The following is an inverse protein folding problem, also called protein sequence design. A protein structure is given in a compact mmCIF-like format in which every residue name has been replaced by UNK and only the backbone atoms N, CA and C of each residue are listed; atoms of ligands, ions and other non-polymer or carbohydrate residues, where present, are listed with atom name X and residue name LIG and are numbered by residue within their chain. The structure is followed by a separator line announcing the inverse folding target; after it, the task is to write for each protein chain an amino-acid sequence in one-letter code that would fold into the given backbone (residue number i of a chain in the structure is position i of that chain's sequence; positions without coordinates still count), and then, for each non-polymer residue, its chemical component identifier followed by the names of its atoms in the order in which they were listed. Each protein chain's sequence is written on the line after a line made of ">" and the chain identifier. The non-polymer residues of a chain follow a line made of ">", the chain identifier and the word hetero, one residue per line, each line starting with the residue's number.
data_IF_350302960509
#
_entry.id   IF_350302960509
#
_cell.length_a   1.000
_cell.length_b   1.000
_cell.length_c   1.000
_cell.angle_alpha   90.00
_cell.angle_beta   90.00
_cell.angle_gamma   90.00
#
_symmetry.space_group_name_H-M   'P 1'
#
loop_
_entity.id
_entity.type
_entity.pdbx_description
1 polymer ?
#
# COMPACT_ATOMS: atom_id res chain seq x y z
N UNK A 1 6.29 -23.08 6.29
CA UNK A 1 5.25 -22.11 5.70
C UNK A 1 6.02 -20.78 5.97
N UNK A 2 6.00 -19.59 5.70
CA UNK A 2 6.22 -18.16 6.01
C UNK A 2 5.59 -17.92 6.94
N UNK A 3 5.48 -17.41 8.03
CA UNK A 3 4.92 -16.42 9.01
C UNK A 3 4.63 -15.25 8.49
N UNK A 4 3.37 -14.96 8.05
CA UNK A 4 3.02 -13.17 7.60
C UNK A 4 2.21 -13.10 8.44
N UNK A 5 2.76 -11.50 8.64
CA UNK A 5 1.56 -10.32 9.57
C UNK A 5 0.89 -9.13 8.77
N UNK A 6 -0.19 -8.46 9.25
CA UNK A 6 -0.58 -7.55 8.36
C UNK A 6 0.11 -6.24 9.12
N UNK A 7 0.28 -4.97 8.65
CA UNK A 7 0.71 -4.15 9.12
C UNK A 7 -0.64 -2.97 8.76
N UNK A 8 -1.39 -2.81 9.85
CA UNK A 8 -2.85 -1.80 9.20
C UNK A 8 -3.22 -0.43 9.37
N UNK A 9 -2.65 0.67 8.52
CA UNK A 9 -2.68 1.88 8.57
C UNK A 9 -4.11 2.15 8.60
N UNK A 10 -4.22 3.17 9.61
CA UNK A 10 -5.72 4.15 9.60
C UNK A 10 -5.71 5.23 10.28
N UNK A 11 -6.73 6.22 10.26
CA UNK A 11 -6.50 7.15 11.32
C UNK A 11 -7.84 7.93 11.67
N UNK A 12 -8.91 6.95 11.16
CA UNK A 12 -10.04 7.46 11.34
C UNK A 12 -11.53 6.15 10.84
N UNK A 13 -12.63 6.80 11.11
CA UNK A 13 -13.63 5.39 10.87
C UNK A 13 -13.58 4.35 11.29
N UNK A 14 -13.51 4.36 12.78
CA UNK A 14 -13.42 2.55 13.59
C UNK A 14 -14.30 1.42 12.82
N UNK A 15 -16.04 2.37 12.63
CA UNK A 15 -16.29 1.20 11.82
C UNK A 15 -16.01 0.88 10.52
N UNK A 16 -15.78 1.51 10.00
CA UNK A 16 -15.20 0.99 8.61
C UNK A 16 -14.02 0.05 8.67
N UNK A 17 -13.10 0.52 9.65
CA UNK A 17 -11.30 -0.09 10.04
C UNK A 17 -12.05 -1.49 10.50
N UNK A 18 -12.75 -1.53 11.57
CA UNK A 18 -13.73 -2.76 12.27
C UNK A 18 -13.93 -3.68 11.07
N UNK A 19 -14.91 -3.31 9.87
CA UNK A 19 -15.24 -4.13 8.91
C UNK A 19 -14.22 -4.88 8.30
N UNK A 20 -13.15 -4.14 7.68
CA UNK A 20 -12.00 -4.56 6.79
C UNK A 20 -10.87 -5.46 7.82
N UNK A 21 -11.02 -5.09 8.90
CA UNK A 21 -10.00 -6.04 9.69
C UNK A 21 -10.83 -7.27 9.84
N UNK A 22 -12.06 -7.87 10.64
CA UNK A 22 -12.99 -8.70 10.40
C UNK A 22 -12.86 -9.53 8.99
N UNK A 23 -13.24 -9.07 7.84
CA UNK A 23 -12.67 -9.36 6.87
C UNK A 23 -11.59 -9.92 6.19
N UNK A 24 -10.45 -9.39 6.75
CA UNK A 24 -9.31 -10.12 6.70
C UNK A 24 -9.38 -11.08 7.14
N UNK A 25 -9.83 -11.54 8.61
CA UNK A 25 -9.69 -12.60 9.88
C UNK A 25 -10.75 -13.44 9.13
N UNK A 26 -11.58 -13.44 8.06
CA UNK A 26 -12.65 -14.59 7.61
C UNK A 26 -11.79 -15.03 6.76
N UNK A 27 -10.69 -14.26 5.48
CA UNK A 27 -9.77 -14.73 4.80
C UNK A 27 -9.16 -15.43 5.31
N UNK A 28 -8.22 -14.83 6.29
CA UNK A 28 -6.88 -15.31 7.45
C UNK A 28 -7.24 -15.81 8.71
N UNK A 29 -8.04 -16.56 9.30
CA UNK A 29 -8.35 -16.87 10.58
C UNK A 29 -6.97 -16.40 11.47
N UNK A 30 -5.88 -16.62 11.28
CA UNK A 30 -4.48 -17.28 12.07
C UNK A 30 -3.63 -15.96 11.80
N UNK A 31 -3.62 -14.92 10.92
CA UNK A 31 -3.38 -14.20 10.88
C UNK A 31 -2.96 -12.67 11.47
N UNK A 32 -1.73 -12.51 12.15
CA UNK A 32 -1.46 -11.65 13.14
C UNK A 32 -1.48 -10.26 12.73
N UNK A 33 -2.47 -8.87 13.52
CA UNK A 33 -2.38 -7.96 12.47
C UNK A 33 -2.21 -6.83 14.09
N UNK A 34 -1.10 -6.08 13.17
CA UNK A 34 -0.54 -5.11 14.04
C UNK A 34 -1.28 -3.88 13.60
N UNK A 35 -1.85 -2.89 14.05
CA UNK A 35 -2.55 -1.71 13.72
C UNK A 35 -1.49 -0.17 14.36
N UNK A 36 -1.27 0.55 12.75
CA UNK A 36 -0.88 1.84 12.77
C UNK A 36 -1.59 2.91 13.13
N UNK A 37 -1.93 3.55 13.72
CA UNK A 37 -2.79 4.70 13.65
C UNK A 37 -2.13 6.29 13.76
N UNK A 38 -2.59 6.74 12.96
CA UNK A 38 -1.71 8.38 12.12
C UNK A 38 -3.22 9.05 12.34
N UNK A 39 -4.45 9.00 13.10
CA UNK A 39 -4.97 9.75 13.58
C UNK A 39 -5.10 10.91 14.74
N UNK A 40 -6.09 11.55 15.16
CA UNK A 40 -5.76 12.82 16.71
C UNK A 40 -5.49 11.43 17.50
N UNK A 41 -4.65 11.76 18.21
CA UNK A 41 -4.45 11.05 19.99
C UNK A 41 -5.42 11.13 20.64
N UNK A 42 -6.44 12.08 20.80
CA UNK A 42 -7.85 12.05 21.74
C UNK A 42 -7.99 10.78 21.19
N UNK A 43 -8.50 10.46 19.87
CA UNK A 43 -9.25 9.40 19.55
C UNK A 43 -8.72 7.73 19.80
N UNK A 44 -7.25 7.87 20.13
CA UNK A 44 -6.75 6.50 20.07
C UNK A 44 -7.09 5.58 20.84
N UNK A 45 -7.55 6.15 21.84
CA UNK A 45 -8.05 4.96 23.02
C UNK A 45 -9.32 4.58 22.65
N UNK A 46 -10.36 5.72 22.27
CA UNK A 46 -11.60 4.65 21.07
C UNK A 46 -10.87 4.10 20.36
N UNK A 47 -10.34 4.23 19.63
CA UNK A 47 -9.80 3.51 18.47
C UNK A 47 -9.07 2.13 18.96
N UNK A 48 -8.55 2.22 19.83
CA UNK A 48 -7.62 0.97 20.28
C UNK A 48 -8.89 -0.18 21.03
N UNK A 49 -9.49 0.09 21.60
CA UNK A 49 -10.89 -0.59 22.74
C UNK A 49 -11.63 -0.98 21.31
N UNK A 50 -12.34 -0.18 19.99
CA UNK A 50 -12.92 -0.45 19.28
C UNK A 50 -12.39 -1.88 18.25
N UNK A 51 -10.85 -1.91 18.19
CA UNK A 51 -10.48 -2.59 17.20
C UNK A 51 -9.82 -4.08 18.29
N UNK A 52 -9.92 -4.11 19.22
CA UNK A 52 -8.92 -4.29 20.52
C UNK A 52 -9.24 -6.05 19.91
N UNK A 53 -10.27 -7.03 19.26
CA UNK A 53 -10.65 -7.91 19.01
C UNK A 53 -9.89 -8.67 18.22
N UNK A 54 -9.43 -7.56 17.15
CA UNK A 54 -8.07 -8.34 15.84
C UNK A 54 -7.10 -7.65 15.97
N UNK A 55 -6.44 -6.61 16.79
CA UNK A 55 -5.01 -6.07 16.28
C UNK A 55 -4.42 -6.99 18.01
N UNK A 56 -3.10 -7.40 17.58
CA UNK A 56 -2.16 -7.93 18.80
C UNK A 56 -1.66 -6.85 19.17
N UNK A 57 -1.49 -5.40 18.86
CA UNK A 57 -1.35 -4.72 19.42
C UNK A 57 -1.59 -3.06 18.07
N UNK A 58 -1.86 -2.21 18.99
CA UNK A 58 -2.17 -0.88 17.88
C UNK A 58 -1.43 0.47 18.51
N UNK A 59 -0.36 0.91 17.44
CA UNK A 59 0.71 1.64 17.60
C UNK A 59 0.16 3.18 16.74
N UNK A 60 0.59 4.13 18.19
CA UNK A 60 0.13 5.37 17.50
C UNK A 60 1.78 6.28 17.23
N UNK A 61 1.58 6.80 15.93
CA UNK A 61 2.31 7.59 15.69
C UNK A 61 2.40 9.24 16.62
N UNK A 62 3.71 9.52 17.14
CA UNK A 62 3.48 10.40 18.18
C UNK A 62 4.20 11.61 17.68
N UNK A 63 3.79 11.61 16.31
CA UNK A 63 3.91 12.90 15.32
C UNK A 63 2.52 13.79 15.44
N UNK A 64 2.06 14.91 15.54
CA UNK A 64 1.07 15.02 15.29
C UNK A 64 0.63 15.53 13.99
N UNK A 65 1.27 16.51 12.85
CA UNK A 65 1.35 16.60 11.58
C UNK A 65 1.39 15.75 10.92
N UNK A 66 -0.45 15.79 10.62
CA UNK A 66 -0.87 15.34 9.51
C UNK A 66 -0.42 15.42 7.89
N UNK A 67 0.18 15.94 7.69
CA UNK A 67 1.11 15.81 6.32
C UNK A 67 2.40 15.34 6.67
N UNK A 68 2.84 15.38 8.02
CA UNK A 68 4.32 14.63 7.82
C UNK A 68 4.04 13.21 8.31
N UNK A 69 2.92 12.39 8.49
CA UNK A 69 1.98 11.59 8.86
C UNK A 69 2.13 10.65 7.38
N UNK A 70 1.92 11.63 6.31
CA UNK A 70 1.40 11.46 5.02
C UNK A 70 2.38 10.96 4.13
N UNK A 71 3.78 12.05 4.13
CA UNK A 71 4.53 11.87 3.57
C UNK A 71 5.70 10.70 3.90
N UNK A 72 5.50 10.08 5.83
CA UNK A 72 6.98 9.90 6.43
C UNK A 72 6.42 8.33 6.20
N UNK A 73 5.75 7.40 5.84
CA UNK A 73 5.50 6.17 5.94
C UNK A 73 7.03 5.09 6.25
N UNK A 74 7.95 5.34 5.48
CA UNK A 74 9.08 4.80 5.53
C UNK A 74 9.38 5.24 7.00
N UNK A 75 9.90 6.59 7.70
CA UNK A 75 9.96 6.42 8.96
C UNK A 75 9.13 6.16 10.23
N UNK A 76 7.97 5.72 9.70
CA UNK A 76 7.01 5.08 10.85
C UNK A 76 7.12 4.02 10.42
N UNK A 77 7.51 3.37 9.88
CA UNK A 77 7.87 2.17 10.01
C UNK A 77 9.18 1.88 10.70
N UNK A 78 10.11 2.55 10.46
CA UNK A 78 11.42 2.15 11.53
C UNK A 78 11.08 2.79 12.52
N UNK A 79 10.13 3.55 13.25
CA UNK A 79 9.34 3.95 14.51
C UNK A 79 8.77 2.76 14.96
N UNK A 80 7.55 2.33 14.34
CA UNK A 80 7.38 0.60 14.91
C UNK A 80 8.02 -0.09 14.82
N UNK A 81 8.70 -0.56 14.14
CA UNK A 81 9.92 -1.74 14.17
C UNK A 81 10.38 -1.33 15.23
N UNK A 82 11.26 -0.01 15.46
CA UNK A 82 11.93 0.18 16.63
C UNK A 82 11.54 -0.51 18.18
N UNK A 83 10.42 -0.43 18.31
CA UNK A 83 9.37 -0.59 19.39
C UNK A 83 8.43 -1.79 19.55
N UNK A 84 8.16 -2.16 18.75
CA UNK A 84 7.15 -3.47 18.62
C UNK A 84 7.60 -4.18 17.80
N UNK A 85 8.08 -4.38 16.39
CA UNK A 85 8.30 -4.76 15.18
C UNK A 85 9.39 -5.94 15.20
N UNK A 86 10.52 -5.15 16.01
CA UNK A 86 11.69 -6.08 16.25
C UNK A 86 11.59 -7.62 17.01
N UNK A 87 10.61 -7.24 18.02
CA UNK A 87 10.34 -8.21 19.16
C UNK A 87 9.25 -9.65 18.10
N UNK A 88 9.17 -9.33 17.03
CA UNK A 88 7.92 -9.92 16.66
C UNK A 88 8.28 -11.15 15.74
N UNK A 89 8.32 -12.09 15.52
CA UNK A 89 8.78 -13.47 14.68
C UNK A 89 7.55 -13.70 13.58
N UNK A 90 7.84 -13.13 12.29
CA UNK A 90 7.53 -12.93 11.07
C UNK A 90 8.59 -13.28 9.54
N UNK A 91 8.47 -13.13 8.83
CA UNK A 91 9.06 -13.63 7.08
C UNK A 91 8.54 -12.18 6.74
N UNK A 92 7.12 -11.89 6.13
CA UNK A 92 6.89 -10.56 5.90
C UNK A 92 5.50 -10.40 6.34
N UNK A 93 5.35 -8.72 6.39
CA UNK A 93 4.18 -8.01 6.40
C UNK A 93 3.89 -7.44 5.32
N UNK A 94 2.06 -7.71 5.14
CA UNK A 94 1.56 -7.02 4.34
C UNK A 94 1.18 -5.78 4.88
N UNK A 95 1.43 -4.48 4.35
CA UNK A 95 1.02 -3.41 4.79
C UNK A 95 -0.30 -2.65 4.16
N UNK A 96 -1.15 -2.62 4.53
CA UNK A 96 -2.89 -2.33 4.05
C UNK A 96 -3.60 -0.99 4.78
N UNK A 97 -3.83 0.18 3.79
CA UNK A 97 -4.58 0.86 4.56
C UNK A 97 -6.00 0.72 4.69
N UNK A 98 -6.37 1.99 5.61
CA UNK A 98 -8.06 2.07 5.44
C UNK A 98 -8.84 1.92 4.53
N UNK A 99 -8.34 2.51 3.50
CA UNK A 99 -9.20 2.21 2.49
C UNK A 99 -9.09 1.13 0.70
N UNK A 100 -7.93 0.28 1.31
CA UNK A 100 -7.56 -0.63 0.30
C UNK A 100 -8.56 -1.87 0.84
N UNK A 101 -9.44 -1.95 -0.17
CA UNK A 101 -10.27 -3.05 -0.29
C UNK A 101 -9.09 -4.68 -0.78
N UNK A 102 -8.90 -5.88 -0.44
CA UNK A 102 -8.60 -6.81 -0.83
C UNK A 102 -9.78 -7.98 -0.70
N UNK A 103 -10.42 -8.54 -1.79
CA UNK A 103 -10.95 -9.69 -1.91
C UNK A 103 -10.17 -10.89 -1.89
N UNK A 104 -9.90 -11.48 -0.62
CA UNK A 104 -9.48 -13.01 -0.81
C UNK A 104 -8.23 -12.93 0.87
N UNK A 105 -8.09 -14.16 0.63
CA UNK A 105 -6.50 -14.67 1.18
C UNK A 105 -5.22 -13.74 0.90
N UNK A 106 -4.51 -13.26 1.56
CA UNK A 106 -3.52 -12.56 1.36
C UNK A 106 -2.45 -13.33 0.37
N UNK A 107 -2.46 -14.19 0.79
CA UNK A 107 -1.17 -15.69 0.03
C UNK A 107 -1.40 -15.74 -1.42
N UNK A 108 -3.02 -15.78 -1.55
CA UNK A 108 -3.25 -15.89 -2.56
C UNK A 108 -3.78 -14.68 -3.60
N UNK A 109 -3.87 -13.63 -3.37
CA UNK A 109 -3.74 -12.53 -3.87
C UNK A 109 -2.39 -11.74 -4.58
N UNK A 110 -1.35 -11.70 -3.36
CA UNK A 110 -0.23 -11.23 -3.45
C UNK A 110 0.59 -12.01 -4.15
N UNK A 111 1.74 -11.72 -5.43
CA UNK A 111 2.59 -12.77 -5.95
C UNK A 111 3.38 -14.11 -5.00
N UNK A 112 3.64 -15.00 -5.67
CA UNK A 112 4.45 -16.00 -4.58
C UNK A 112 5.86 -14.88 -4.12
N UNK A 113 6.20 -14.95 -2.72
CA UNK A 113 6.70 -14.23 -1.37
C UNK A 113 8.22 -14.54 -1.84
N UNK A 114 9.13 -13.85 -2.39
CA UNK A 114 10.75 -14.13 -2.27
C UNK A 114 11.24 -13.45 -1.16
N UNK A 115 12.38 -14.09 -0.86
CA UNK A 115 13.13 -14.01 0.60
C UNK A 115 14.04 -12.70 0.07
N UNK A 116 13.96 -11.25 0.52
CA UNK A 116 14.49 -10.36 0.51
C UNK A 116 14.05 -9.20 -0.31
N UNK A 117 13.18 -9.30 -0.83
CA UNK A 117 11.75 -9.02 -1.74
C UNK A 117 10.66 -8.08 -1.29
N UNK A 118 10.75 -6.59 -1.84
CA UNK A 118 10.05 -5.75 -1.41
C UNK A 118 8.86 -5.56 -2.49
N UNK A 119 7.56 -5.73 -2.40
CA UNK A 119 6.64 -5.69 -3.43
C UNK A 119 5.55 -4.48 -3.44
N UNK A 120 5.76 -3.64 -4.18
CA UNK A 120 5.41 -2.07 -4.26
C UNK A 120 3.80 -2.26 -5.22
N UNK A 121 2.80 -1.40 -5.51
CA UNK A 121 1.79 -1.60 -6.04
C UNK A 121 1.90 -0.17 -7.28
N UNK A 122 2.06 -0.89 -8.50
CA UNK A 122 2.30 -0.16 -9.58
C UNK A 122 3.71 0.56 -10.08
N UNK A 123 4.87 -0.67 -9.42
CA UNK A 123 6.43 -0.27 -9.59
C UNK A 123 6.83 0.20 -10.78
N UNK A 124 7.25 1.37 -10.99
CA UNK A 124 7.47 1.68 -12.39
C UNK A 124 8.84 2.60 -12.43
N UNK A 125 9.91 2.94 -13.44
CA UNK A 125 10.77 3.96 -12.98
C UNK A 125 10.40 5.29 -13.54
N UNK A 126 10.99 6.35 -12.07
CA UNK A 126 10.29 7.61 -12.47
C UNK A 126 10.08 8.07 -14.33
N UNK A 127 11.50 7.66 -14.84
CA UNK A 127 11.60 8.19 -16.63
C UNK A 127 10.18 7.77 -17.02
N UNK A 128 9.61 6.60 -17.06
CA UNK A 128 8.48 6.74 -17.89
C UNK A 128 7.38 7.31 -17.53
N UNK A 129 7.01 8.06 -16.46
CA UNK A 129 6.37 8.46 -16.11
C UNK A 129 6.22 10.16 -15.73
N UNK A 130 7.42 10.57 -16.22
CA UNK A 130 7.86 11.77 -15.99
C UNK A 130 7.09 13.28 -16.06
N UNK A 131 6.63 12.46 -17.58
CA UNK A 131 5.93 13.92 -18.32
C UNK A 131 4.51 13.97 -17.53
N UNK A 132 3.59 13.09 -16.79
CA UNK A 132 2.64 13.21 -16.02
C UNK A 132 2.22 13.04 -14.98
N UNK A 133 3.02 12.70 -14.56
CA UNK A 133 3.00 12.38 -12.73
C UNK A 133 3.11 13.72 -12.21
N UNK A 134 2.43 13.72 -11.21
CA UNK A 134 2.23 15.11 -9.92
C UNK A 134 3.89 15.75 -9.52
N UNK A 135 4.67 14.12 -9.03
CA UNK A 135 5.92 15.02 -8.18
C UNK A 135 7.32 14.74 -9.04
N UNK A 136 7.03 14.82 -10.53
CA UNK A 136 8.04 15.04 -11.59
C UNK A 136 7.77 16.37 -12.36
N UNK A 137 6.62 17.26 -11.78
CA UNK A 137 6.36 18.19 -12.53
C UNK A 137 7.39 19.37 -11.94
N UNK A 138 7.33 20.57 -12.81
CA UNK A 138 9.00 21.46 -12.50
C UNK A 138 8.45 22.12 -11.36
N UNK A 139 7.50 21.63 -10.22
CA UNK A 139 7.48 22.35 -8.71
C UNK A 139 8.06 21.27 -7.95
N UNK A 140 7.83 20.25 -8.56
CA UNK A 140 8.07 18.85 -7.37
C UNK A 140 9.58 18.20 -8.11
N UNK A 141 9.72 18.38 -8.90
CA UNK A 141 11.06 17.41 -9.88
C UNK A 141 11.95 17.77 -8.32
N UNK A 142 12.52 19.39 -8.61
CA UNK A 142 13.81 19.96 -7.56
C UNK A 142 14.24 18.68 -6.01
N UNK A 143 12.49 18.44 -5.65
CA UNK A 143 12.62 17.73 -4.30
C UNK A 143 12.77 16.01 -4.44
N UNK A 144 12.45 15.67 -5.56
CA UNK A 144 12.65 14.41 -5.97
C UNK A 144 14.23 14.31 -6.33
N UNK A 145 15.13 14.96 -7.18
CA UNK A 145 16.07 15.30 -7.71
C UNK A 145 17.28 15.59 -6.24
N UNK A 146 17.15 16.44 -5.15
CA UNK A 146 17.32 16.49 -4.12
C UNK A 146 17.70 15.13 -2.90
N UNK A 147 16.39 14.72 -2.73
CA UNK A 147 16.59 13.65 -1.81
C UNK A 147 17.41 12.52 -2.97
N UNK A 148 17.34 11.52 -3.90
CA UNK A 148 17.94 10.96 -4.75
C UNK A 148 19.70 11.12 -4.48
N UNK A 149 19.97 12.57 -5.10
CA UNK A 149 21.75 13.37 -5.02
C UNK A 149 21.82 13.00 -3.48
N UNK A 150 21.15 13.38 -2.45
CA UNK A 150 21.46 13.54 -1.20
C UNK A 150 21.95 11.87 -0.32
N UNK A 151 20.78 10.93 -0.89
CA UNK A 151 20.89 9.54 -0.70
C UNK A 151 22.13 8.86 -1.12
N UNK A 152 22.13 9.02 -2.91
CA UNK A 152 23.20 8.85 -3.61
C UNK A 152 24.85 8.95 -2.28
N UNK A 153 24.63 10.51 -2.31
CA UNK A 153 26.10 10.97 -1.91
C UNK A 153 26.52 10.17 -0.19
N UNK A 154 25.11 10.16 0.41
CA UNK A 154 25.20 9.66 2.10
C UNK A 154 25.74 8.07 1.70
N UNK A 155 24.98 7.50 1.07
CA UNK A 155 25.17 5.90 1.43
C UNK A 155 26.52 5.22 -0.07
N UNK A 156 26.78 6.43 -0.91
CA UNK A 156 27.85 6.19 -2.01
C UNK A 156 27.26 4.42 -2.86
N UNK A 157 26.04 4.72 -2.99
CA UNK A 157 25.33 3.33 -4.33
C UNK A 157 24.74 4.32 -5.13
N UNK A 158 24.77 3.91 -6.87
CA UNK A 158 23.87 4.61 -7.25
C UNK A 158 22.58 4.05 -7.32
N UNK A 159 21.81 4.66 -7.66
CA UNK A 159 20.15 4.65 -7.43
C UNK A 159 19.90 4.62 -8.45
N UNK A 160 18.32 4.01 -9.06
CA UNK A 160 17.33 4.28 -10.11
C UNK A 160 16.23 4.75 -9.08
N UNK A 161 15.89 5.93 -9.77
CA UNK A 161 14.46 6.59 -9.09
C UNK A 161 13.29 5.66 -9.38
N UNK A 162 12.31 4.76 -8.64
CA UNK A 162 11.34 3.69 -9.18
C UNK A 162 9.84 5.43 -8.39
N UNK A 163 8.85 4.95 -9.08
CA UNK A 163 7.56 5.39 -8.37
C UNK A 163 6.57 4.36 -8.29
N UNK A 164 6.16 4.07 -7.32
CA UNK A 164 4.77 3.08 -6.27
C UNK A 164 3.01 3.88 -6.36
N UNK A 165 2.78 3.25 -6.23
CA UNK A 165 1.72 3.65 -5.28
C UNK A 165 1.79 3.53 -3.72
N UNK A 166 1.35 3.86 -2.86
CA UNK A 166 0.96 4.09 -1.45
C UNK A 166 0.84 2.69 -0.97
N UNK A 167 -0.81 1.99 -1.72
CA UNK A 167 -1.50 1.43 -0.70
C UNK A 167 -0.90 -0.12 -1.18
N UNK A 168 -0.73 -0.98 -0.19
CA UNK A 168 -0.69 -2.92 -0.75
C UNK A 168 0.82 -2.85 -0.71
N UNK A 169 1.39 -2.45 -0.11
CA UNK A 169 3.32 -2.62 0.00
C UNK A 169 3.10 -4.38 0.97
N UNK A 170 4.32 -5.11 0.50
CA UNK A 170 4.69 -6.22 1.16
C UNK A 170 6.02 -6.10 1.16
N UNK A 171 6.39 -5.77 2.04
CA UNK A 171 8.13 -6.49 2.90
C UNK A 171 8.31 -7.57 3.54
N UNK A 172 9.53 -7.45 3.19
CA UNK A 172 10.30 -8.22 4.27
C UNK A 172 10.89 -8.37 5.51
N UNK A 173 10.83 -9.00 6.47
CA UNK A 173 11.15 -8.59 7.96
C UNK A 173 13.02 -7.49 7.84
N UNK A 174 13.60 -8.06 6.61
CA UNK A 174 14.87 -7.77 6.30
C UNK A 174 14.75 -6.11 5.26
N UNK A 175 13.68 -5.55 5.35
CA UNK A 175 13.27 -4.40 5.24
C UNK A 175 13.40 -3.15 6.32
N UNK A 176 12.67 -3.75 7.33
CA UNK A 176 12.46 -2.96 8.90
C UNK A 176 13.96 -2.97 9.62
N UNK A 177 14.17 -4.21 9.52
CA UNK A 177 15.65 -4.16 9.75
C UNK A 177 16.84 -3.09 9.29
N UNK A 178 16.38 -3.35 8.14
CA UNK A 178 17.23 -2.44 7.14
C UNK A 178 16.99 -0.96 7.57
N UNK A 179 15.59 -0.62 7.27
CA UNK A 179 15.81 0.75 8.16
C UNK A 179 16.13 1.06 9.33
N UNK A 180 16.24 0.25 10.06
CA UNK A 180 16.83 0.46 11.83
C UNK A 180 18.51 0.73 11.84
N UNK A 181 19.25 0.23 10.82
CA UNK A 181 20.25 0.31 10.51
C UNK A 181 20.82 1.44 10.04
N UNK A 182 19.53 2.02 8.55
CA UNK A 182 19.78 3.22 8.16
C UNK A 182 19.92 4.75 8.44
N UNK A 183 20.95 5.39 8.58
CA UNK A 183 20.57 7.02 8.38
C UNK A 183 19.36 7.50 7.83
N UNK A 184 18.25 7.03 7.98
CA UNK A 184 17.21 7.35 7.30
C UNK A 184 16.82 9.23 7.34
N UNK A 185 16.48 10.12 6.65
CA UNK A 185 15.98 11.35 7.05
C UNK A 185 14.79 11.75 6.13
N UNK A 186 14.08 12.89 7.02
CA UNK A 186 12.81 13.94 6.33
C UNK A 186 13.24 14.18 4.66
N UNK A 187 12.49 13.91 3.90
CA UNK A 187 12.52 15.18 2.56
C UNK A 187 11.01 15.02 2.37
N UNK A 188 10.54 16.04 1.75
CA UNK A 188 9.31 16.80 1.50
C UNK A 188 8.81 15.93 0.12
N UNK A 189 8.69 14.59 -0.31
CA UNK A 189 8.30 13.70 -1.06
C UNK A 189 7.58 12.91 -0.32
N UNK A 190 6.51 11.87 -0.84
CA UNK A 190 6.05 10.69 -0.83
C UNK A 190 6.71 9.51 -0.46
N UNK A 191 6.45 8.39 0.49
CA UNK A 191 6.86 7.38 0.25
C UNK A 191 6.44 6.55 -0.87
N UNK A 192 6.10 6.95 -1.73
CA UNK A 192 5.90 6.32 -3.07
C UNK A 192 7.35 6.19 -3.71
N UNK A 193 8.21 7.44 -3.42
CA UNK A 193 9.12 7.32 -4.05
C UNK A 193 9.92 6.70 -3.42
N UNK A 194 10.35 7.52 -1.84
CA UNK A 194 11.30 7.03 -0.91
C UNK A 194 11.90 5.51 -0.45
N UNK A 195 10.19 4.47 -0.64
CA UNK A 195 10.35 3.19 -0.21
C UNK A 195 11.35 2.05 -1.39
N UNK A 196 11.25 2.57 -2.36
CA UNK A 196 11.82 2.02 -3.22
C UNK A 196 13.30 2.76 -3.36
N UNK A 197 13.43 3.76 -2.70
CA UNK A 197 15.03 3.65 -2.59
C UNK A 197 15.43 3.24 -1.42
N UNK A 198 14.90 3.05 -0.40
CA UNK A 198 15.27 2.56 0.77
C UNK A 198 15.78 1.45 0.67
N UNK A 199 14.58 0.72 -0.07
CA UNK A 199 14.76 -0.92 -0.17
C UNK A 199 16.40 -1.17 -1.22
N UNK A 200 16.56 -0.78 -2.57
CA UNK A 200 17.58 -0.18 -2.67
C UNK A 200 19.43 -0.02 -2.03
N UNK A 201 19.30 0.86 -1.00
CA UNK A 201 20.09 0.92 -0.26
C UNK A 201 20.14 -0.16 0.98
N UNK A 202 19.55 -0.42 1.00
CA UNK A 202 19.12 -1.94 1.88
C UNK A 202 19.77 -2.74 1.27
N UNK A 203 19.70 -3.32 -0.29
CA UNK A 203 19.99 -4.43 -1.49
C UNK A 203 18.80 -5.28 -1.30
N UNK A 204 17.89 -5.22 -1.46
CA UNK A 204 16.64 -5.53 -1.24
C UNK A 204 16.36 -5.59 -2.55
N UNK A 205 15.75 -6.32 -3.04
CA UNK A 205 14.93 -6.51 -4.88
C UNK A 205 13.58 -5.85 -4.51
N UNK A 206 12.88 -5.26 -5.65
CA UNK A 206 12.07 -4.30 -5.49
C UNK A 206 11.19 -4.91 -6.82
N UNK A 207 9.94 -5.63 -6.20
CA UNK A 207 9.04 -5.74 -7.51
C UNK A 207 7.67 -5.32 -7.68
N UNK A 208 6.95 -5.52 -8.72
CA UNK A 208 5.18 -5.21 -8.56
C UNK A 208 4.50 -6.42 -7.88
N UNK A 209 3.30 -5.84 -7.05
CA UNK A 209 2.71 -6.44 -6.59
C UNK A 209 1.11 -6.68 -7.64
N UNK A 210 1.15 -6.40 -8.67
CA UNK A 210 -0.27 -6.77 -9.67
C UNK A 210 -1.43 -5.71 -9.32
N UNK A 211 -1.30 -5.17 -8.03
CA UNK A 211 -2.94 -4.42 -7.78
C UNK A 211 -2.60 -2.94 -8.80
N UNK A 212 -2.04 -2.68 -9.29
CA UNK A 212 -1.94 -1.54 -10.37
C UNK A 212 -1.11 -1.95 -11.57
N UNK A 213 -1.37 -1.93 -12.92
CA UNK A 213 -0.81 -2.40 -14.24
C UNK A 213 -0.34 -1.90 -14.75
N UNK A 214 -1.49 -0.51 -15.03
CA UNK A 214 -1.05 0.65 -16.37
C UNK A 214 -1.27 2.03 -15.39
N UNK A 215 -0.12 2.63 -15.37
CA UNK A 215 -0.15 4.21 -15.24
C UNK A 215 -1.04 5.21 -16.02
N UNK A 216 -1.84 5.79 -15.37
CA UNK A 216 -2.70 6.99 -16.46
C UNK A 216 -3.80 6.17 -17.49
N UNK A 217 -4.14 4.93 -17.24
CA UNK A 217 -5.14 4.15 -17.94
C UNK A 217 -6.52 4.54 -17.23
N UNK A 218 -7.36 5.13 -17.69
CA UNK A 218 -8.94 4.77 -17.41
C UNK A 218 -9.07 3.65 -16.94
N UNK A 219 -9.33 2.99 -17.61
CA UNK A 219 -9.42 1.52 -17.42
C UNK A 219 -8.65 0.80 -15.72
N UNK A 220 -7.31 0.87 -15.39
CA UNK A 220 -7.05 1.02 -14.04
C UNK A 220 -7.51 1.77 -13.25
N UNK A 221 -8.20 3.18 -13.38
CA UNK A 221 -8.28 3.96 -11.88
C UNK A 221 -9.80 3.72 -12.00
N UNK A 222 -10.69 2.43 -12.46
CA UNK A 222 -11.59 2.32 -12.05
C UNK A 222 -11.89 1.29 -10.95
N UNK A 223 -10.38 0.66 -10.90
CA UNK A 223 -10.68 -0.45 -9.95
C UNK A 223 -9.61 0.08 -8.91
N UNK A 224 -8.48 0.82 -9.14
CA UNK A 224 -7.37 1.37 -8.49
C UNK A 224 -6.88 3.09 -8.54
N UNK A 225 -7.20 3.62 -7.85
CA UNK A 225 -6.46 5.13 -8.42
C UNK A 225 -6.25 6.12 -6.68
N UNK A 226 -5.30 6.82 -7.14
CA UNK A 226 -4.63 7.74 -6.19
C UNK A 226 -5.36 8.33 -5.25
N UNK A 227 -6.68 8.03 -4.81
CA UNK A 227 -7.27 8.80 -3.79
C UNK A 227 -8.63 9.54 -4.73
N UNK A 228 -8.63 9.18 -5.80
CA UNK A 228 -9.72 10.19 -6.46
C UNK A 228 -11.71 10.13 -6.67
N UNK A 229 -11.27 8.89 -7.21
CA UNK A 229 -13.03 8.23 -7.10
C UNK A 229 -13.21 7.10 -5.76
N UNK A 230 -14.03 7.12 -5.00
CA UNK A 230 -14.51 6.30 -4.51
C UNK A 230 -14.66 4.67 -5.09
N UNK A 231 -14.25 3.71 -5.20
CA UNK A 231 -14.84 2.72 -5.60
C UNK A 231 -16.45 1.89 -4.94
N UNK A 232 -17.35 1.90 -5.67
CA UNK A 232 -18.62 1.47 -4.92
C UNK A 232 -19.09 -0.40 -5.33
N UNK A 233 -19.94 -0.85 -4.54
CA UNK A 233 -19.79 -2.02 -4.03
C UNK A 233 -20.51 -2.70 -5.67
N UNK A 234 -21.04 -2.05 -6.66
CA UNK A 234 -21.28 -2.64 -8.09
C UNK A 234 -20.06 -3.15 -9.03
N UNK A 235 -19.02 -2.14 -8.70
CA UNK A 235 -17.88 -2.46 -9.35
C UNK A 235 -16.95 -3.86 -8.83
N UNK A 236 -17.02 -3.77 -7.46
CA UNK A 236 -16.52 -5.05 -6.69
C UNK A 236 -17.16 -6.07 -7.04
N UNK A 237 -18.30 -6.10 -6.91
CA UNK A 237 -19.52 -7.21 -7.28
C UNK A 237 -19.17 -7.81 -8.65
N UNK A 238 -19.21 -6.72 -9.55
CA UNK A 238 -19.23 -6.87 -11.55
C UNK A 238 -17.94 -7.51 -11.28
N UNK A 239 -16.63 -7.24 -10.27
CA UNK A 239 -15.51 -7.82 -10.69
C UNK A 239 -15.53 -9.38 -10.25
N UNK A 240 -16.22 -9.94 -8.91
CA UNK A 240 -16.25 -11.36 -8.41
C UNK A 240 -16.90 -11.91 -9.20
N UNK A 241 -17.84 -11.45 -10.57
CA UNK A 241 -18.05 -12.43 -10.94
C UNK A 241 -17.46 -13.17 -12.13
N UNK A 242 -16.35 -12.13 -12.29
CA UNK A 242 -15.58 -12.78 -13.53
C UNK A 242 -14.30 -13.54 -13.36
N UNK A 243 -14.15 -14.15 -14.34
CA UNK A 243 -12.91 -15.64 -14.53
C UNK A 243 -11.84 -15.02 -13.72
N UNK A 244 -10.93 -13.46 -14.35
CA UNK A 244 -10.01 -12.74 -14.38
C UNK A 244 -10.39 -11.98 -13.57
N UNK A 245 -11.41 -11.12 -12.71
CA UNK A 245 -11.55 -10.20 -12.16
C UNK A 245 -10.43 -9.76 -11.27
N UNK A 246 -10.16 -8.63 -10.54
CA UNK A 246 -9.97 -7.39 -9.77
C UNK A 246 -10.32 -8.55 -8.75
N UNK A 247 -9.72 -8.25 -7.62
CA UNK A 247 -9.40 -8.52 -6.00
C UNK A 247 -8.68 -7.95 -5.06
N UNK A 248 -8.41 -6.42 -6.18
CA UNK A 248 -7.45 -4.87 -4.94
C UNK A 248 -8.30 -4.35 -5.18
N UNK A 249 -9.21 -3.73 -5.08
CA UNK A 249 -10.04 -2.01 -5.12
C UNK A 249 -9.28 -1.16 -3.99
N UNK A 250 -8.99 -0.02 -4.45
CA UNK A 250 -8.62 1.59 -3.72
C UNK A 250 -8.77 2.71 -4.80
N UNK A 251 -9.55 3.96 -3.92
CA UNK A 251 -10.14 4.00 -2.58
C UNK A 251 -11.60 2.94 -2.56
N UNK A 252 -11.76 2.37 -1.54
CA UNK A 252 -13.02 1.80 -0.99
C UNK A 252 -13.23 2.02 0.48
N UNK A 253 -14.00 2.53 0.50
CA UNK A 253 -14.53 3.19 1.73
C UNK A 253 -16.25 3.21 1.70
N UNK A 254 -16.82 2.38 1.04
CA UNK A 254 -18.30 2.06 1.19
C UNK A 254 -18.86 1.12 2.79
N UNK A 255 -19.30 1.59 3.23
CA UNK A 255 -19.89 0.48 4.62
C UNK A 255 -20.20 -1.00 4.45
N UNK A 256 -20.42 -1.77 3.49
CA UNK A 256 -20.28 -2.79 3.27
C UNK A 256 -20.04 -3.55 4.09
N UNK A 257 -20.51 -4.47 4.78
CA UNK A 257 -20.36 -5.45 6.26
C UNK A 257 -19.25 -6.43 5.59
N UNK A 258 -18.07 -6.65 6.24
CA UNK A 258 -17.38 -8.05 6.12
C UNK A 258 -17.81 -9.37 5.72
N UNK A 259 -19.14 -10.08 6.23
CA UNK A 259 -19.70 -10.58 5.77
C UNK A 259 -21.03 -10.81 4.48
N UNK A 260 -21.22 -9.94 4.22
CA UNK A 260 -21.59 -9.12 2.62
C UNK A 260 -20.50 -9.17 1.71
N UNK A 261 -19.24 -8.63 2.02
CA UNK A 261 -17.78 -8.95 1.41
C UNK A 261 -17.29 -10.55 1.37
N UNK A 262 -17.51 -11.04 2.33
CA UNK A 262 -17.11 -12.22 2.52
C UNK A 262 -17.75 -13.35 1.62
N UNK A 263 -19.75 -13.30 1.37
CA UNK A 263 -20.25 -13.76 1.33
C UNK A 263 -20.13 -13.74 -0.45
N UNK A 264 -20.02 -12.19 -0.98
CA UNK A 264 -19.35 -12.49 -2.33
C UNK A 264 -18.43 -12.81 -2.87
N UNK A 265 -17.57 -13.13 -2.01
CA UNK A 265 -16.11 -13.78 -2.44
C UNK A 265 -16.54 -14.95 -2.49
N UNK A 266 -17.13 -15.56 -1.55
CA UNK A 266 -17.44 -17.15 -1.49
C UNK A 266 -18.15 -17.43 -2.97
N UNK A 267 -19.18 -16.58 -3.12
CA UNK A 267 -19.66 -16.71 -4.65
C UNK A 267 -19.16 -16.96 -5.60
N UNK A 268 -17.80 -16.24 -6.01
CA UNK A 268 -16.67 -16.00 -6.81
C UNK A 268 -16.07 -17.59 -6.94
N UNK A 269 -15.43 -17.53 -8.57
CA UNK A 269 -14.29 -18.23 -8.95
C UNK A 269 -12.99 -17.31 -8.35
N UNK A 270 -12.63 -17.98 -7.22
CA UNK A 270 -11.18 -17.47 -6.65
C UNK A 270 -10.12 -18.09 -7.54
N UNK A 271 -8.86 -16.86 -7.90
CA UNK A 271 -8.48 -17.44 -8.60
C UNK A 271 -6.97 -16.94 -8.08
N UNK A 272 -5.69 -17.47 -7.65
CA UNK A 272 -4.55 -17.20 -7.28
C UNK A 272 -3.62 -16.36 -8.26
N UNK A 273 -3.03 -15.55 -7.53
CA UNK A 273 -1.95 -14.39 -8.48
C UNK A 273 -0.96 -15.74 -8.92
N UNK A 274 -1.07 -15.63 -10.32
CA UNK A 274 -0.10 -16.86 -10.61
C UNK A 274 1.54 -16.46 -11.42
N UNK A 275 1.64 -14.34 -11.31
CA UNK A 275 2.87 -14.08 -11.95
C UNK A 275 2.98 -12.53 -11.89
N UNK A 276 3.93 -12.27 -11.03
CA UNK A 276 4.49 -10.77 -11.62
C UNK A 276 4.43 -10.33 -12.62
N UNK A 277 3.69 -9.16 -13.14
CA UNK A 277 3.81 -8.50 -14.35
C UNK A 277 4.34 -7.18 -14.51
N UNK A 278 4.72 -6.67 -15.48
CA UNK A 278 5.66 -5.73 -15.98
C UNK A 278 4.28 -4.48 -15.97
N UNK A 279 4.74 -3.00 -15.22
CA UNK A 279 3.73 -2.20 -15.12
C UNK A 279 4.25 -1.29 -16.52
N UNK A 280 3.06 -1.21 -17.20
CA UNK A 280 3.16 -0.04 -18.04
C UNK A 280 2.45 1.42 -18.48
N UNK A 281 2.47 2.34 -19.18
CA UNK A 281 2.56 3.25 -19.12
C UNK A 281 1.14 4.00 -20.49
N UNK A 282 0.45 4.44 -20.32
CA UNK A 282 -0.49 4.87 -21.16
C UNK A 282 -0.50 6.38 -21.37
N UNK A 283 -0.50 6.73 -22.52
CA UNK A 283 -0.36 8.25 -22.70
C UNK A 283 -2.19 8.92 -22.14
N UNK A 284 -2.04 10.42 -21.23
CA UNK A 284 -3.24 11.01 -20.03
C UNK A 284 -4.17 11.24 -21.74
N UNK A 285 -3.53 11.84 -23.19
CA UNK A 285 -4.67 12.05 -24.06
C UNK A 285 -5.66 11.07 -24.27
N UNK A 286 -5.12 9.68 -24.31
CA UNK A 286 -6.30 8.92 -24.13
C UNK A 286 -7.01 8.72 -23.35
N UNK A 287 -6.72 9.22 -22.09
CA UNK A 287 -7.41 9.65 -20.99
C UNK A 287 -8.62 10.98 -21.43
N UNK A 288 -8.48 11.95 -22.10
CA UNK A 288 -9.30 12.80 -22.11
C UNK A 288 -10.17 12.40 -23.53
N UNK A 289 -10.46 11.65 -24.45
CA UNK A 289 -11.31 10.60 -25.49
C UNK A 289 -11.94 9.84 -24.38
N UNK A 290 -11.32 9.02 -22.99
CA UNK A 290 -12.23 8.51 -22.21
C UNK A 290 -13.34 9.06 -21.32
N UNK A 291 -12.69 10.98 -20.76
CA UNK A 291 -13.22 11.59 -19.84
C UNK A 291 -14.04 12.11 -20.57
N UNK A 292 -14.39 12.70 -21.81
CA UNK A 292 -15.39 12.94 -22.40
C UNK A 292 -16.94 12.14 -21.85
N UNK A 293 -16.97 11.12 -21.19
CA UNK A 293 -17.97 10.31 -20.88
C UNK A 293 -17.92 10.48 -19.06
N UNK A 294 -17.37 10.96 -18.55
CA UNK A 294 -17.11 11.56 -17.49
C UNK A 294 -18.39 13.51 -17.14
N UNK A 295 -18.08 13.88 -18.39
CA UNK A 295 -18.64 15.37 -18.05
C UNK A 295 -20.34 14.86 -18.70
N UNK A 296 -20.90 13.92 -18.69
CA UNK A 296 -22.59 13.64 -18.98
C UNK A 296 -22.83 12.75 -17.64
#
# INVERSE_FOLDING_TARGET
>A
MNKNIVIYRYHNNFELVYQRLKLIKLYDPEIKIYGIYGGNKDAFQEATNTLAEFLENNFIIPIEDGRWKWLHADLTYKLWYSQIGKHIDFDFAFILEWDLLIMGSLTDIYPPLEADTLYCTGLIPIEKIKRFWFWTDVNNKPLIDSFVDKTQNLFKKKIIPYASLGPGLCAPKSFFEGLLNLEIFEAYITDEVKIPIWAQIIGLKIKNNNFYNKWFSYFEMKYFNANVLNISDKVVSKEMTKKNGRHAFHPYREGTSAEELYSLYLSSKPQKCSKVKDVNVIHPSTYRIHCKLLKM
#
